data_IF_714241203354
#
_entry.id   IF_714241203354
#
_cell.length_a   1.000
_cell.length_b   1.000
_cell.length_c   1.000
_cell.angle_alpha   90.00
_cell.angle_beta   90.00
_cell.angle_gamma   90.00
#
_symmetry.space_group_name_H-M   'P 1'
#
loop_
_entity.id
_entity.type
_entity.pdbx_description
1 polymer ?
#
# COMPACT_ATOMS: atom_id res chain seq x y z
N UNK A 1 -45.87 18.92 -41.99
CA UNK A 1 -44.41 17.79 -41.94
C UNK A 1 -44.31 19.47 -40.89
N UNK A 2 -44.61 19.34 -39.94
CA UNK A 2 -43.94 20.73 -38.94
C UNK A 2 -43.78 19.98 -37.10
N UNK A 3 -44.64 18.62 -37.47
CA UNK A 3 -44.52 17.98 -36.02
C UNK A 3 -43.41 17.08 -35.57
N UNK A 4 -42.93 16.50 -36.87
CA UNK A 4 -41.50 15.60 -36.70
C UNK A 4 -40.23 15.73 -36.23
N UNK A 5 -39.90 17.31 -36.63
CA UNK A 5 -38.64 17.84 -36.30
C UNK A 5 -38.41 18.22 -34.73
N UNK A 6 -39.39 18.78 -34.15
CA UNK A 6 -39.39 18.46 -32.51
C UNK A 6 -39.28 17.79 -31.53
N UNK A 7 -39.48 16.44 -32.14
CA UNK A 7 -39.48 15.63 -31.15
C UNK A 7 -37.75 15.22 -31.09
N UNK A 8 -37.28 15.58 -32.38
CA UNK A 8 -35.85 14.93 -32.04
C UNK A 8 -34.75 15.75 -31.46
N UNK A 9 -35.21 16.97 -31.69
CA UNK A 9 -34.61 17.93 -30.79
C UNK A 9 -34.35 18.07 -29.63
N UNK A 10 -35.66 17.75 -28.55
CA UNK A 10 -35.90 17.41 -27.27
C UNK A 10 -35.52 16.06 -26.75
N UNK A 11 -34.97 14.36 -27.50
CA UNK A 11 -34.25 13.07 -27.71
C UNK A 11 -32.94 13.61 -27.52
N UNK A 12 -31.93 14.53 -27.64
CA UNK A 12 -30.38 14.86 -28.55
C UNK A 12 -30.40 15.49 -26.82
N UNK A 13 -31.28 16.67 -26.33
CA UNK A 13 -30.95 17.20 -25.20
C UNK A 13 -31.10 16.59 -23.92
N UNK A 14 -31.84 15.85 -23.59
CA UNK A 14 -31.93 14.04 -22.50
C UNK A 14 -31.24 13.32 -22.45
N UNK A 15 -30.39 13.35 -23.64
CA UNK A 15 -29.28 12.29 -23.69
C UNK A 15 -27.87 13.09 -23.47
N UNK A 16 -28.08 14.07 -23.83
CA UNK A 16 -26.59 15.33 -23.30
C UNK A 16 -26.42 15.47 -22.10
N UNK A 17 -27.49 15.36 -21.14
CA UNK A 17 -27.45 15.83 -19.37
C UNK A 17 -27.05 14.51 -18.67
N UNK A 18 -27.20 13.33 -19.57
CA UNK A 18 -26.77 12.11 -18.64
C UNK A 18 -25.65 11.43 -18.79
N UNK A 19 -24.49 11.80 -19.50
CA UNK A 19 -22.64 11.84 -19.76
C UNK A 19 -22.08 12.25 -18.68
N UNK A 20 -22.40 13.72 -18.35
CA UNK A 20 -21.46 14.81 -17.90
C UNK A 20 -21.92 14.09 -16.08
N UNK A 21 -22.38 12.66 -15.51
CA UNK A 21 -22.33 12.52 -13.95
C UNK A 21 -21.44 11.58 -13.91
N UNK A 22 -20.64 10.85 -14.80
CA UNK A 22 -20.00 9.86 -14.34
C UNK A 22 -18.43 10.34 -14.21
N UNK A 23 -18.09 11.16 -13.85
CA UNK A 23 -16.63 11.87 -14.43
C UNK A 23 -16.47 12.76 -13.28
N UNK A 24 -16.54 12.39 -11.83
CA UNK A 24 -15.89 12.68 -10.97
C UNK A 24 -15.98 11.50 -9.67
N UNK A 25 -15.36 10.27 -9.98
CA UNK A 25 -15.01 9.37 -8.73
C UNK A 25 -13.91 8.87 -9.19
N UNK A 26 -12.49 10.27 -9.39
CA UNK A 26 -11.13 9.68 -9.04
C UNK A 26 -11.39 9.86 -7.30
N UNK A 27 -11.79 9.48 -6.46
CA UNK A 27 -11.63 8.64 -4.97
C UNK A 27 -10.23 8.31 -5.02
N UNK A 28 -9.35 8.95 -4.88
CA UNK A 28 -8.15 8.02 -4.05
C UNK A 28 -8.88 6.82 -3.24
N UNK A 29 -9.02 6.28 -3.49
CA UNK A 29 -9.39 4.92 -2.89
C UNK A 29 -7.93 4.45 -2.17
N UNK A 30 -7.94 4.71 -1.08
CA UNK A 30 -7.03 4.87 -0.10
C UNK A 30 -7.38 3.01 0.23
N UNK A 31 -6.80 2.42 0.11
CA UNK A 31 -7.02 0.72 0.11
C UNK A 31 -6.77 0.66 1.50
N UNK A 32 -7.77 1.49 2.46
CA UNK A 32 -7.71 0.56 3.87
C UNK A 32 -8.04 -0.76 4.20
N UNK A 33 -6.62 -1.50 4.30
CA UNK A 33 -7.12 -2.62 4.44
C UNK A 33 -7.38 -2.44 6.41
N UNK A 34 -7.72 -3.19 6.68
CA UNK A 34 -7.67 -2.97 8.32
C UNK A 34 -6.62 -3.32 9.06
N UNK A 35 -6.02 -4.19 8.60
CA UNK A 35 -4.35 -4.35 8.88
C UNK A 35 -3.39 -3.74 8.79
N UNK A 36 -3.41 -2.96 7.55
CA UNK A 36 -1.85 -1.96 7.28
C UNK A 36 -2.75 -1.05 6.65
N UNK A 37 -1.67 0.12 6.67
CA UNK A 37 -1.70 1.55 6.03
C UNK A 37 -0.67 1.81 5.03
N UNK A 38 -1.18 2.00 3.64
CA UNK A 38 0.12 2.56 3.10
C UNK A 38 0.65 4.17 2.89
N UNK A 39 1.42 4.61 3.43
CA UNK A 39 1.76 6.13 3.77
C UNK A 39 2.47 6.50 2.63
N UNK A 40 2.81 5.93 1.85
CA UNK A 40 3.60 6.48 0.33
C UNK A 40 5.28 6.07 0.16
N UNK A 41 5.64 6.87 -0.63
CA UNK A 41 7.34 6.53 -1.31
C UNK A 41 7.57 7.78 -0.31
N UNK A 42 8.78 7.12 0.55
CA UNK A 42 9.85 8.34 1.13
C UNK A 42 11.13 7.99 0.73
N UNK A 43 12.55 9.23 0.90
CA UNK A 43 13.39 9.20 0.75
C UNK A 43 14.43 8.96 2.01
N UNK A 44 15.21 8.14 2.48
CA UNK A 44 16.20 7.85 3.51
C UNK A 44 17.20 7.64 2.90
N UNK A 45 18.24 8.39 4.08
CA UNK A 45 19.69 8.46 4.07
C UNK A 45 20.88 7.28 4.56
N UNK A 46 19.76 6.44 5.62
CA UNK A 46 19.82 5.64 6.60
C UNK A 46 19.26 4.23 6.06
N UNK A 47 19.13 4.00 5.19
CA UNK A 47 18.72 2.44 4.85
C UNK A 47 19.68 2.21 4.34
N UNK A 48 20.64 0.85 4.49
CA UNK A 48 21.22 0.58 4.47
C UNK A 48 21.51 -0.15 2.94
N UNK A 49 23.03 0.43 2.00
CA UNK A 49 23.07 0.27 1.17
C UNK A 49 23.84 -1.42 1.22
N UNK A 50 23.16 -2.45 0.76
CA UNK A 50 23.74 -3.88 0.59
C UNK A 50 24.79 -4.02 -0.45
N UNK A 51 25.67 -4.34 0.03
CA UNK A 51 26.68 -4.88 -0.93
C UNK A 51 26.32 -6.28 -1.90
N UNK A 52 26.36 -6.30 -3.21
CA UNK A 52 25.76 -7.81 -3.64
C UNK A 52 24.57 -7.87 -3.87
N UNK A 53 23.18 -6.69 -4.05
CA UNK A 53 22.50 -7.43 -4.98
C UNK A 53 22.77 -8.08 -6.50
N UNK A 54 22.62 -9.42 -5.51
CA UNK A 54 22.92 -10.78 -6.91
C UNK A 54 21.79 -10.57 -7.76
N UNK A 55 21.81 -9.92 -8.84
CA UNK A 55 21.00 -10.00 -9.53
C UNK A 55 20.12 -11.02 -10.29
N UNK A 56 19.25 -11.31 -9.39
CA UNK A 56 18.02 -12.02 -9.84
C UNK A 56 18.21 -11.90 -11.24
N UNK A 57 18.99 -12.35 -12.42
CA UNK A 57 18.62 -11.75 -13.40
C UNK A 57 17.19 -11.29 -14.09
N UNK A 58 16.30 -10.65 -13.58
CA UNK A 58 14.84 -10.46 -13.55
C UNK A 58 14.93 -9.10 -13.37
N UNK A 59 14.17 -7.70 -14.70
CA UNK A 59 13.88 -6.67 -14.22
C UNK A 59 12.95 -6.34 -13.60
N UNK A 60 12.27 -6.98 -13.19
CA UNK A 60 11.25 -6.86 -11.70
C UNK A 60 11.06 -6.93 -10.72
N UNK A 61 10.41 -6.13 -9.85
CA UNK A 61 10.37 -6.74 -7.97
C UNK A 61 10.00 -7.38 -7.63
N UNK A 62 10.43 -8.70 -7.04
CA UNK A 62 9.44 -9.79 -6.83
C UNK A 62 8.36 -9.26 -5.23
N UNK A 63 8.51 -8.45 -4.51
CA UNK A 63 8.22 -7.37 -3.99
C UNK A 63 7.12 -6.22 -4.15
N UNK A 64 6.30 -6.02 -5.56
CA UNK A 64 5.47 -5.47 -6.37
C UNK A 64 5.04 -3.94 -5.58
N UNK A 65 4.02 -4.85 -5.14
CA UNK A 65 2.88 -4.25 -3.98
C UNK A 65 3.20 -3.97 -2.70
N UNK A 66 2.51 -2.71 -2.09
CA UNK A 66 2.17 -2.85 -0.76
C UNK A 66 1.52 -3.92 -0.16
N UNK A 67 0.57 -4.58 -0.45
CA UNK A 67 -0.04 -5.64 -0.10
C UNK A 67 0.86 -6.88 0.21
N UNK A 68 2.09 -7.12 -1.05
CA UNK A 68 2.41 -8.38 -0.82
C UNK A 68 3.76 -7.87 0.57
N UNK A 69 4.17 -6.95 0.28
CA UNK A 69 5.00 -6.41 1.37
C UNK A 69 4.11 -6.75 2.57
N UNK A 70 3.23 -6.32 2.69
CA UNK A 70 2.22 -6.66 4.09
C UNK A 70 1.97 -8.21 4.33
N UNK A 71 1.74 -8.87 3.60
CA UNK A 71 1.63 -10.46 3.84
C UNK A 71 2.86 -11.50 4.25
N UNK A 72 3.60 -10.92 3.55
CA UNK A 72 5.15 -11.34 3.26
C UNK A 72 5.84 -10.78 4.85
N UNK A 73 5.53 -9.35 5.43
CA UNK A 73 6.25 -9.03 6.54
C UNK A 73 5.51 -9.83 7.54
N UNK A 74 4.57 -9.59 7.54
CA UNK A 74 3.04 -10.39 8.65
C UNK A 74 3.37 -12.01 8.86
N UNK A 75 3.79 -12.51 8.27
CA UNK A 75 4.07 -14.09 8.10
C UNK A 75 5.71 -14.55 8.76
N UNK A 76 6.53 -13.85 7.96
CA UNK A 76 7.70 -13.04 8.95
C UNK A 76 7.49 -12.81 10.68
N UNK A 77 6.94 -11.63 11.09
CA UNK A 77 6.79 -11.26 12.37
C UNK A 77 5.96 -12.12 12.95
N UNK A 78 4.74 -12.38 12.79
CA UNK A 78 4.07 -14.19 13.29
C UNK A 78 5.12 -15.31 13.33
N UNK A 79 6.01 -15.57 12.62
CA UNK A 79 7.00 -16.20 12.86
C UNK A 79 7.55 -16.32 14.34
N UNK A 80 8.23 -15.03 14.42
CA UNK A 80 9.34 -14.53 15.21
C UNK A 80 8.55 -13.99 16.76
N UNK A 81 7.21 -13.46 16.52
CA UNK A 81 6.38 -12.48 17.62
C UNK A 81 5.57 -13.07 18.35
N UNK A 82 5.17 -14.25 16.96
CA UNK A 82 3.63 -14.69 17.65
C UNK A 82 2.47 -14.37 16.88
N UNK A 83 1.62 -14.71 16.78
CA UNK A 83 0.11 -13.96 15.97
C UNK A 83 -0.14 -12.67 16.77
N UNK A 84 -1.00 -13.35 18.30
CA UNK A 84 -1.45 -12.33 19.13
C UNK A 84 -0.49 -11.13 19.31
N UNK A 85 0.82 -11.06 18.91
CA UNK A 85 1.63 -9.66 19.10
C UNK A 85 1.29 -9.36 17.99
N UNK A 86 1.68 -10.00 16.90
CA UNK A 86 1.33 -8.89 15.36
C UNK A 86 0.21 -8.42 16.03
N UNK A 87 -0.89 -9.07 15.88
CA UNK A 87 -2.47 -8.87 15.66
C UNK A 87 -2.39 -7.63 16.75
N UNK A 88 -2.09 -7.71 17.94
CA UNK A 88 -2.01 -6.32 19.06
C UNK A 88 -1.84 -5.26 18.11
N UNK A 89 -0.22 -5.53 17.33
CA UNK A 89 0.06 -4.04 16.55
C UNK A 89 -0.85 -3.31 15.43
N UNK A 90 -2.10 -3.96 14.97
CA UNK A 90 -2.68 -3.20 13.92
C UNK A 90 -3.19 -2.02 14.32
N UNK A 91 -3.09 -1.27 13.27
CA UNK A 91 -2.99 -1.51 12.00
C UNK A 91 -1.44 -1.02 11.70
N UNK A 92 -0.58 -2.21 10.81
CA UNK A 92 0.71 -1.76 10.14
C UNK A 92 0.79 -0.63 9.82
N UNK A 93 1.76 0.10 9.34
CA UNK A 93 2.07 1.41 8.43
C UNK A 93 2.97 1.04 7.30
N UNK A 94 3.09 0.97 6.24
CA UNK A 94 4.07 0.34 4.83
C UNK A 94 4.41 1.82 4.76
N UNK A 95 5.78 1.70 4.09
CA UNK A 95 6.17 2.95 3.46
C UNK A 95 7.16 2.35 2.10
N UNK A 96 7.21 2.59 1.30
CA UNK A 96 8.51 2.30 0.34
C UNK A 96 9.39 3.34 0.46
N UNK A 97 10.93 3.54 0.19
CA UNK A 97 11.36 3.97 1.21
C UNK A 97 12.70 4.06 -0.07
N UNK A 98 13.21 4.98 -0.67
CA UNK A 98 14.12 4.92 -1.50
C UNK A 98 13.79 4.48 -2.87
N UNK A 99 12.29 4.14 -2.99
CA UNK A 99 11.37 3.42 -4.22
C UNK A 99 12.69 1.62 -4.42
N UNK A 100 13.60 1.12 -3.14
CA UNK A 100 13.93 0.32 -3.20
C UNK A 100 13.21 -0.46 -1.75
N UNK A 101 12.75 0.13 -1.00
CA UNK A 101 12.85 -1.17 0.41
C UNK A 101 11.46 -0.39 1.00
N UNK A 102 10.44 -1.83 1.38
CA UNK A 102 9.56 -2.15 1.97
C UNK A 102 9.92 -1.66 3.61
N UNK A 103 9.42 -0.33 3.92
CA UNK A 103 9.53 -0.42 6.01
C UNK A 103 8.27 -0.73 6.23
N UNK A 104 8.32 -1.37 7.32
CA UNK A 104 6.82 -1.73 7.84
C UNK A 104 6.92 -1.88 9.36
N UNK A 105 6.03 -1.04 9.70
CA UNK A 105 6.05 -0.95 11.19
C UNK A 105 4.67 -1.12 12.05
N UNK A 106 4.08 -1.70 13.24
CA UNK A 106 3.16 -2.17 13.65
C UNK A 106 3.11 -0.44 14.25
N UNK A 107 1.42 -0.39 15.09
CA UNK A 107 0.98 0.59 16.10
C UNK A 107 0.42 -0.24 16.89
N UNK A 108 0.49 1.05 18.05
CA UNK A 108 0.09 0.87 19.51
C UNK A 108 -1.67 1.31 19.43
N UNK A 109 -2.46 0.35 20.08
CA UNK A 109 -3.50 0.85 20.78
C UNK A 109 -3.79 2.29 21.17
N UNK A 110 -4.51 2.81 21.17
CA UNK A 110 -4.34 4.08 22.03
C UNK A 110 -4.41 3.88 23.63
N UNK A 111 -3.94 4.55 24.29
CA UNK A 111 -3.51 4.63 25.78
C UNK A 111 -2.42 3.26 26.00
N UNK A 112 -1.83 2.81 24.76
CA UNK A 112 -1.19 1.76 25.49
C UNK A 112 0.48 2.42 25.32
N UNK A 113 1.72 2.07 26.47
CA UNK A 113 2.74 2.37 25.90
C UNK A 113 3.49 1.19 25.92
N UNK A 114 4.82 1.61 24.95
CA UNK A 114 5.69 0.26 24.52
C UNK A 114 5.89 0.60 22.96
N UNK A 115 6.97 -1.07 22.60
CA UNK A 115 7.21 -0.18 21.82
C UNK A 115 6.38 -1.34 20.25
N UNK A 116 6.87 -1.39 19.52
CA UNK A 116 5.97 -1.92 18.01
C UNK A 116 7.65 -3.14 17.36
N UNK A 117 6.69 -3.87 16.62
CA UNK A 117 7.39 -4.38 15.18
C UNK A 117 7.91 -3.89 14.46
N UNK A 118 9.36 -3.76 13.66
CA UNK A 118 9.67 -2.75 12.76
C UNK A 118 10.43 -4.05 11.81
N UNK A 119 10.22 -4.06 10.01
CA UNK A 119 10.90 -5.06 9.41
C UNK A 119 11.26 -3.82 7.90
N UNK A 120 12.38 -4.38 7.47
CA UNK A 120 12.69 -3.82 6.28
C UNK A 120 12.87 -5.24 5.73
N UNK A 121 12.36 -4.95 3.98
CA UNK A 121 12.42 -5.57 3.05
C UNK A 121 12.50 -5.52 1.79
N UNK A 122 13.65 -5.64 1.16
CA UNK A 122 14.18 -5.24 -0.61
C UNK A 122 12.98 -5.68 -1.71
N UNK A 123 12.12 -4.78 -1.69
CA UNK A 123 11.49 -4.50 -3.08
C UNK A 123 11.59 -5.10 -4.01
N UNK A 124 13.09 -5.64 -4.37
CA UNK A 124 13.77 -6.08 -5.85
C UNK A 124 13.85 -7.84 -5.46
N UNK A 125 14.20 -8.46 -4.55
CA UNK A 125 14.22 -10.05 -3.80
C UNK A 125 14.15 -10.39 -2.68
N UNK A 126 13.06 -9.68 -1.85
CA UNK A 126 11.98 -9.73 -0.47
C UNK A 126 13.49 -10.07 0.43
N UNK A 127 14.34 -10.01 0.27
CA UNK A 127 15.64 -9.43 1.34
C UNK A 127 15.13 -8.97 2.92
N UNK A 128 15.24 -9.59 3.83
CA UNK A 128 14.95 -8.63 5.33
C UNK A 128 16.45 -8.02 5.07
N UNK A 129 16.67 -7.13 5.50
CA UNK A 129 17.96 -6.10 5.74
C UNK A 129 17.53 -5.51 6.99
N UNK A 130 16.22 -5.38 8.03
CA UNK A 130 16.27 -5.43 9.49
C UNK A 130 15.02 -6.03 9.40
N UNK A 131 15.03 -6.07 10.91
CA UNK A 131 14.32 -7.00 11.60
C UNK A 131 14.32 -6.95 13.51
N UNK A 132 13.14 -5.46 13.86
CA UNK A 132 13.42 -5.55 15.43
C UNK A 132 12.12 -4.88 15.82
N UNK A 133 12.06 -4.91 17.55
CA UNK A 133 11.87 -4.57 18.07
C UNK A 133 11.89 -2.99 18.49
N UNK A 134 10.77 -2.46 18.90
CA UNK A 134 11.55 -1.53 19.94
C UNK A 134 11.07 -1.59 21.52
N UNK A 135 11.65 -0.99 22.58
CA UNK A 135 10.69 -1.01 23.59
C UNK A 135 10.43 -0.10 24.31
#
# INVERSE_FOLDING_TARGET
MRKIVENNIMRCLVFGLMICICLQASGQDSLKCEKYIYVGESTSEHVPTFPGEAALGTDFDLISTPQMAFEYAEMVLKSVYGEKQVAFEYPFSIELVNKCWWYISGSLPKGYLGGVAHIAISKRNGQIVKLYHTK
#
